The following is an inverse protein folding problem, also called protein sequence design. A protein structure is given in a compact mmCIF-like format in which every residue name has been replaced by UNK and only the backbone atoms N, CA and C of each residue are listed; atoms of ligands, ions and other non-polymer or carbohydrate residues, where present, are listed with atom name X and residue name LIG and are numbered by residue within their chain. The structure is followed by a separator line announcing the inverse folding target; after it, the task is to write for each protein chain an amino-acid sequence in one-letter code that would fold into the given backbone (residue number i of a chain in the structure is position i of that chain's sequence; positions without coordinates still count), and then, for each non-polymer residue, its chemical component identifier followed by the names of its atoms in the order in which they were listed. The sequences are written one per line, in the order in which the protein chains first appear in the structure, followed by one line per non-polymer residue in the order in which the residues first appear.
data_IF_750502414467
#
_entry.id   IF_750502414467
#
_cell.length_a   1.000
_cell.length_b   1.000
_cell.length_c   1.000
_cell.angle_alpha   90.00
_cell.angle_beta   90.00
_cell.angle_gamma   90.00
#
_symmetry.space_group_name_H-M   'P 1'
#
loop_
_entity.id
_entity.type
_entity.pdbx_description
1 polymer ?
#
# COMPACT_ATOMS: atom_id res chain seq x y z
N UNK A 1 4.46 7.87 15.84
CA UNK A 1 3.89 7.14 16.48
C UNK A 1 4.17 5.39 16.38
N UNK A 2 4.48 4.53 14.78
CA UNK A 2 4.81 3.19 15.18
C UNK A 2 6.53 3.36 15.90
N UNK A 3 6.88 4.12 16.04
CA UNK A 3 8.40 4.14 16.42
C UNK A 3 8.43 4.01 18.23
N UNK A 4 7.66 4.75 18.47
CA UNK A 4 7.09 4.67 20.09
C UNK A 4 6.06 4.05 20.71
N UNK A 5 5.24 3.40 20.06
CA UNK A 5 4.45 2.06 20.31
C UNK A 5 5.36 0.88 20.39
N UNK A 6 6.33 0.47 19.36
CA UNK A 6 7.06 -0.28 19.50
C UNK A 6 7.96 -0.61 20.62
N UNK A 7 8.17 0.36 21.61
CA UNK A 7 8.74 0.43 22.84
C UNK A 7 7.64 -0.37 24.12
N UNK A 8 8.30 -1.70 24.16
CA UNK A 8 7.49 -2.41 25.00
C UNK A 8 7.78 -1.78 26.80
N UNK A 9 6.75 -1.02 27.60
CA UNK A 9 7.29 -0.74 28.89
C UNK A 9 7.34 -2.14 29.49
N UNK A 10 8.58 -1.80 30.53
CA UNK A 10 9.02 -3.27 31.49
C UNK A 10 9.68 -2.63 32.29
N UNK A 11 9.45 -2.77 33.56
CA UNK A 11 10.30 -1.75 34.25
C UNK A 11 11.95 -2.90 34.46
N UNK A 12 12.13 -3.41 33.36
CA UNK A 12 13.68 -4.69 33.34
C UNK A 12 14.12 -4.80 32.11
N UNK A 13 13.87 -3.84 31.19
CA UNK A 13 14.81 -3.08 29.94
C UNK A 13 14.31 -3.74 28.99
N UNK A 14 13.98 -2.75 27.94
CA UNK A 14 14.55 -2.68 26.60
C UNK A 14 13.68 -3.23 25.09
N UNK A 15 12.74 -4.12 25.73
CA UNK A 15 11.87 -4.89 24.67
C UNK A 15 11.31 -3.94 23.30
N UNK A 16 11.38 -4.39 22.49
CA UNK A 16 10.67 -3.84 20.78
C UNK A 16 9.75 -5.26 20.43
N UNK A 17 8.63 -4.48 19.88
CA UNK A 17 7.57 -4.99 19.13
C UNK A 17 7.30 -4.39 17.50
N UNK A 18 7.11 -5.53 16.90
CA UNK A 18 6.85 -4.72 15.71
C UNK A 18 5.85 -3.92 15.21
N UNK A 19 5.95 -2.94 14.98
CA UNK A 19 4.66 -2.37 14.21
C UNK A 19 5.52 -1.24 12.94
N UNK A 20 4.87 -0.93 12.05
CA UNK A 20 5.36 -0.35 10.99
C UNK A 20 4.00 0.12 10.02
N UNK A 21 4.60 1.16 8.85
CA UNK A 21 3.83 1.57 8.26
C UNK A 21 3.47 0.17 7.05
N UNK A 22 2.48 0.40 7.31
CA UNK A 22 1.82 -0.68 6.02
C UNK A 22 1.27 0.11 4.38
N UNK A 23 0.53 0.75 4.51
CA UNK A 23 0.42 2.18 3.36
C UNK A 23 0.29 2.94 4.06
N UNK A 24 1.41 4.06 2.93
CA UNK A 24 0.85 5.41 2.63
C UNK A 24 -0.22 5.47 1.41
N UNK A 25 -2.00 5.51 1.73
CA UNK A 25 -2.41 5.83 1.34
C UNK A 25 -2.93 7.35 0.74
N UNK A 26 -1.91 7.99 1.38
CA UNK A 26 -1.93 9.69 1.21
C UNK A 26 -3.62 10.43 1.59
N UNK A 27 -3.65 11.60 1.45
CA UNK A 27 -4.86 12.09 1.83
C UNK A 27 -4.68 12.11 3.35
N UNK A 28 -3.60 11.90 4.27
CA UNK A 28 -3.56 11.81 5.69
C UNK A 28 -4.09 10.48 6.21
N UNK A 29 -4.15 9.73 5.10
CA UNK A 29 -4.53 8.44 5.18
C UNK A 29 -3.51 7.73 5.45
N UNK A 30 -2.52 6.94 6.48
CA UNK A 30 -1.79 5.83 6.49
C UNK A 30 -2.14 4.53 7.10
N UNK A 31 -1.69 3.39 6.73
CA UNK A 31 -2.19 2.09 7.67
C UNK A 31 -1.08 1.61 8.21
N UNK A 32 -1.11 1.18 9.64
CA UNK A 32 -0.44 0.15 10.34
C UNK A 32 -0.50 -1.32 10.54
N UNK A 33 1.01 -1.81 10.73
CA UNK A 33 0.62 -3.30 10.72
C UNK A 33 1.67 -3.98 11.64
N UNK A 34 1.81 -5.15 12.08
CA UNK A 34 2.70 -5.59 13.26
C UNK A 34 1.82 -6.38 14.29
N UNK A 35 2.56 -6.37 15.50
CA UNK A 35 2.34 -7.22 16.88
C UNK A 35 0.92 -6.70 17.25
N UNK A 36 0.04 -7.17 17.62
CA UNK A 36 -1.35 -6.65 18.03
C UNK A 36 -1.02 -6.26 19.29
N UNK A 37 0.16 -5.90 20.29
CA UNK A 37 0.29 -4.95 21.26
C UNK A 37 0.85 -3.94 21.04
N UNK A 38 1.36 -3.56 19.69
CA UNK A 38 2.50 -2.45 19.31
C UNK A 38 1.48 -1.46 18.74
N UNK A 39 0.28 -2.72 17.80
CA UNK A 39 -0.89 -1.46 17.27
C UNK A 39 -1.41 -0.57 18.03
N UNK A 40 -1.80 -1.46 19.33
CA UNK A 40 -3.16 -0.64 19.69
C UNK A 40 -2.39 0.16 20.92
N UNK A 41 -1.02 -0.31 21.63
CA UNK A 41 -0.20 1.08 21.76
C UNK A 41 -0.36 2.66 20.93
N UNK A 42 0.27 1.77 19.47
CA UNK A 42 0.24 2.91 18.39
C UNK A 42 -0.96 3.96 17.95
N UNK A 43 -2.52 2.98 18.32
CA UNK A 43 -3.87 3.85 18.22
C UNK A 43 -4.10 4.43 19.24
N UNK A 44 -3.22 3.66 20.56
CA UNK A 44 -3.62 5.29 22.18
C UNK A 44 -2.65 6.18 21.78
N UNK A 45 -1.06 6.11 21.27
CA UNK A 45 -0.48 7.18 20.97
C UNK A 45 -1.15 8.31 19.87
N UNK A 46 -1.55 7.48 18.95
CA UNK A 46 -2.08 8.27 17.53
C UNK A 46 -3.51 9.35 18.30
N UNK A 47 -4.29 8.83 19.04
CA UNK A 47 -5.39 9.41 19.65
C UNK A 47 -4.91 10.47 20.23
N UNK A 48 -4.44 10.34 21.18
CA UNK A 48 -3.81 11.36 22.17
C UNK A 48 -2.56 12.80 21.48
N UNK A 49 -2.17 11.95 20.35
CA UNK A 49 -1.44 13.34 19.73
C UNK A 49 -2.64 14.26 18.58
N UNK A 50 -4.33 13.81 18.36
CA UNK A 50 -4.76 14.63 18.24
C UNK A 50 -5.19 14.07 16.92
N UNK A 51 -4.76 12.95 16.24
CA UNK A 51 -5.40 12.11 15.09
C UNK A 51 -7.07 11.62 15.18
N UNK A 52 -7.87 12.76 14.18
CA UNK A 52 -8.78 12.42 13.84
C UNK A 52 -9.57 11.07 14.34
N UNK A 53 -9.02 10.02 13.50
CA UNK A 53 -9.36 8.47 13.04
C UNK A 53 -8.54 7.62 13.58
N UNK A 54 -8.05 7.04 14.47
CA UNK A 54 -7.42 5.56 15.13
C UNK A 54 -8.47 4.49 15.57
N UNK A 55 -8.16 3.65 14.46
CA UNK A 55 -9.33 2.22 14.18
C UNK A 55 -8.45 1.03 14.18
N UNK A 56 -8.73 0.08 14.56
CA UNK A 56 -8.15 -1.40 14.78
C UNK A 56 -9.06 -2.03 13.05
N UNK A 57 -8.37 -2.62 12.43
CA UNK A 57 -8.88 -3.36 11.39
C UNK A 57 -9.05 -4.65 11.57
N UNK A 58 -10.69 -5.26 10.82
CA UNK A 58 -10.88 -6.77 11.18
C UNK A 58 -10.11 -7.40 9.88
N UNK A 59 -8.59 -7.09 10.27
CA UNK A 59 -8.44 -8.05 8.79
C UNK A 59 -7.46 -9.26 10.05
N UNK A 60 -6.82 -10.57 8.96
CA UNK A 60 -7.00 -11.75 9.76
C UNK A 60 -5.35 -11.87 9.91
N UNK A 61 -4.64 -10.89 9.06
CA UNK A 61 -3.07 -11.13 8.96
C UNK A 61 -2.02 -9.52 9.24
N UNK A 62 -1.21 -9.79 9.70
CA UNK A 62 -0.64 -8.39 9.44
C UNK A 62 0.12 -8.24 8.67
N UNK A 63 -0.45 -7.94 7.23
CA UNK A 63 0.23 -7.30 6.08
C UNK A 63 1.04 -6.46 5.89
N UNK A 64 2.11 -6.56 4.87
CA UNK A 64 3.10 -5.38 4.53
C UNK A 64 3.95 -4.95 6.23
N UNK A 65 4.03 -6.31 6.69
CA UNK A 65 5.54 -5.62 7.57
C UNK A 65 5.84 -6.96 7.40
N UNK A 66 7.62 -6.93 8.52
CA UNK A 66 8.54 -7.86 8.36
C UNK A 66 8.05 -9.83 9.02
N UNK A 67 6.25 -9.44 10.06
CA UNK A 67 5.87 -11.03 9.86
C UNK A 67 5.59 -11.64 8.71
N UNK A 68 5.28 -11.01 7.84
CA UNK A 68 5.38 -11.59 6.70
C UNK A 68 6.68 -12.50 5.68
N UNK A 69 7.54 -12.52 6.02
CA UNK A 69 8.64 -12.95 5.66
C UNK A 69 8.35 -15.08 5.11
N UNK A 70 7.80 -15.28 5.96
CA UNK A 70 6.96 -16.75 5.39
C UNK A 70 6.09 -16.66 4.25
N UNK A 71 5.28 -15.44 3.92
CA UNK A 71 4.46 -15.43 2.88
C UNK A 71 5.53 -14.86 1.48
N UNK A 72 6.54 -13.97 1.79
CA UNK A 72 7.33 -13.71 0.58
C UNK A 72 8.51 -15.01 0.40
N UNK A 73 8.71 -15.90 1.18
CA UNK A 73 9.46 -17.00 0.59
C UNK A 73 8.58 -17.96 -0.86
N UNK A 74 6.95 -18.16 0.22
CA UNK A 74 6.11 -18.30 -0.57
C UNK A 74 5.87 -17.89 -2.09
N UNK A 75 5.57 -16.83 -2.23
CA UNK A 75 5.40 -16.23 -3.59
C UNK A 75 6.96 -15.81 -4.62
N UNK A 76 8.59 -16.02 -3.94
CA UNK A 76 9.08 -16.34 -4.77
C UNK A 76 9.13 -17.84 -5.26
N UNK A 77 9.10 -19.16 -4.66
CA UNK A 77 9.18 -19.87 -4.82
C UNK A 77 8.39 -20.25 -6.27
N UNK A 78 6.80 -19.56 -6.03
CA UNK A 78 5.73 -19.67 -7.19
C UNK A 78 6.30 -18.47 -8.06
N UNK A 79 7.06 -17.28 -8.07
CA UNK A 79 7.58 -16.68 -9.28
C UNK A 79 8.47 -17.19 -9.64
N UNK A 80 9.46 -17.98 -9.19
CA UNK A 80 10.50 -18.82 -9.74
C UNK A 80 9.94 -20.24 -10.86
N UNK A 81 8.76 -20.34 -10.44
CA UNK A 81 7.72 -21.91 -11.18
C UNK A 81 7.21 -21.04 -12.31
N UNK A 82 7.00 -19.69 -12.09
CA UNK A 82 6.24 -19.06 -13.32
C UNK A 82 6.44 -17.65 -13.33
N UNK A 83 7.57 -17.13 -14.10
CA UNK A 83 8.31 -15.68 -14.03
C UNK A 83 7.70 -15.36 -15.06
N UNK A 84 6.94 -13.52 -14.62
CA UNK A 84 6.75 -12.87 -15.41
C UNK A 84 7.09 -12.36 -16.79
N UNK A 85 6.46 -12.26 -17.44
CA UNK A 85 6.41 -11.53 -18.80
C UNK A 85 6.72 -9.91 -18.68
N UNK A 86 7.59 -9.84 -19.92
CA UNK A 86 7.59 -7.91 -19.77
C UNK A 86 5.95 -7.46 -20.15
N UNK A 87 5.76 -6.13 -18.99
CA UNK A 87 4.67 -5.64 -19.47
C UNK A 87 4.42 -4.96 -20.60
N UNK A 88 3.76 -4.65 -21.89
CA UNK A 88 3.70 -3.91 -22.69
C UNK A 88 3.39 -2.44 -22.14
N UNK A 89 3.19 -2.14 -20.94
CA UNK A 89 3.10 -0.81 -20.32
C UNK A 89 3.85 -0.92 -18.73
N UNK A 90 4.63 0.06 -18.70
CA UNK A 90 5.50 -0.05 -17.58
C UNK A 90 4.70 -0.31 -16.30
N UNK A 91 4.80 -0.99 -15.11
CA UNK A 91 4.40 -0.72 -13.81
C UNK A 91 4.96 0.24 -12.72
N UNK A 92 4.18 0.92 -11.83
CA UNK A 92 4.70 1.58 -11.65
C UNK A 92 4.46 0.83 -9.61
N UNK A 93 5.63 0.29 -9.33
CA UNK A 93 5.39 -0.76 -8.35
C UNK A 93 5.71 -0.07 -6.77
N UNK A 94 5.07 -0.58 -6.07
CA UNK A 94 4.47 -0.33 -4.57
C UNK A 94 5.64 0.08 -3.73
N UNK A 95 6.69 -0.86 -3.62
CA UNK A 95 7.88 -0.54 -2.94
C UNK A 95 8.73 0.44 -2.77
N UNK A 96 9.22 0.99 -4.67
CA UNK A 96 9.95 1.88 -5.17
C UNK A 96 8.99 3.26 -5.50
N UNK A 97 7.82 2.74 -5.75
CA UNK A 97 6.86 4.13 -6.46
C UNK A 97 7.43 4.35 -7.85
N UNK A 98 8.40 3.48 -8.30
CA UNK A 98 9.03 3.62 -9.46
C UNK A 98 8.43 2.87 -10.42
N UNK A 99 8.93 3.61 -12.48
CA UNK A 99 8.38 2.54 -13.46
C UNK A 99 8.75 1.61 -13.11
N UNK A 100 8.81 0.40 -13.61
CA UNK A 100 9.57 -0.61 -13.98
C UNK A 100 8.91 -1.47 -15.22
N UNK A 101 9.67 -2.15 -15.98
CA UNK A 101 9.18 -2.83 -16.99
C UNK A 101 10.43 -4.08 -16.84
N UNK A 102 11.24 -4.78 -16.44
CA UNK A 102 12.26 -5.56 -16.46
C UNK A 102 11.43 -6.55 -15.74
N UNK A 103 11.08 -7.81 -16.25
CA UNK A 103 10.64 -9.17 -15.56
C UNK A 103 11.38 -9.61 -13.98
N UNK A 104 12.60 -9.92 -14.01
CA UNK A 104 13.39 -9.81 -12.81
C UNK A 104 13.05 -8.88 -11.66
N UNK A 105 13.17 -8.05 -12.03
CA UNK A 105 12.92 -6.70 -11.27
C UNK A 105 11.67 -6.55 -10.64
N UNK A 106 10.58 -7.05 -11.53
CA UNK A 106 9.32 -7.12 -11.20
C UNK A 106 9.32 -8.34 -10.10
N UNK A 107 9.64 -9.37 -10.39
CA UNK A 107 9.38 -10.37 -9.68
C UNK A 107 10.18 -9.95 -7.86
N UNK A 108 11.49 -9.62 -7.94
CA UNK A 108 12.19 -9.52 -6.96
C UNK A 108 10.88 -8.31 -5.93
N UNK A 109 10.32 -7.02 -6.89
CA UNK A 109 9.73 -5.94 -6.23
C UNK A 109 8.37 -7.06 -5.76
N UNK A 110 7.66 -7.71 -6.45
CA UNK A 110 6.65 -8.79 -5.84
C UNK A 110 6.47 -9.40 -4.39
N UNK A 111 7.88 -9.96 -4.93
CA UNK A 111 8.45 -10.65 -2.85
C UNK A 111 8.53 -9.73 -2.34
N UNK A 112 9.19 -8.75 -2.36
CA UNK A 112 9.63 -7.31 -1.42
C UNK A 112 7.89 -6.66 -0.28
N UNK A 113 7.27 -6.46 -2.08
CA UNK A 113 6.03 -6.05 -1.44
C UNK A 113 5.05 -6.80 -0.89
N UNK A 114 4.88 -8.00 -0.39
CA UNK A 114 4.66 -9.07 1.10
C UNK A 114 5.47 -7.95 2.34
N UNK A 115 6.20 -7.96 2.24
CA UNK A 115 6.85 -7.99 3.76
C UNK A 115 7.09 -6.02 3.97
N UNK A 116 6.85 -5.19 2.66
CA UNK A 116 7.58 -3.67 2.34
C UNK A 116 6.18 -2.93 2.39
N UNK A 117 6.29 -1.85 2.65
CA UNK A 117 5.09 -0.46 2.91
C UNK A 117 4.62 -0.56 1.22
N UNK A 118 3.22 -0.52 0.78
CA UNK A 118 2.93 0.12 -0.26
C UNK A 118 2.94 1.60 0.32
N UNK A 119 4.03 2.00 -1.08
CA UNK A 119 4.12 3.46 -1.51
C UNK A 119 2.56 4.06 -1.93
N UNK A 120 1.77 4.09 -1.97
CA UNK A 120 0.33 4.53 -2.65
C UNK A 120 0.38 5.74 -3.30
N UNK A 121 0.78 7.05 -1.67
CA UNK A 121 0.75 8.33 -2.35
C UNK A 121 1.92 8.87 -3.41
N UNK A 122 3.02 7.90 -3.21
CA UNK A 122 3.97 8.66 -3.87
C UNK A 122 4.64 7.99 -5.41
N UNK A 123 3.37 6.63 -5.35
CA UNK A 123 3.31 5.92 -6.88
C UNK A 123 2.42 6.98 -7.96
N UNK A 124 1.33 7.29 -7.04
CA UNK A 124 0.32 8.68 -7.74
C UNK A 124 1.13 9.57 -8.16
N UNK A 125 1.83 10.37 -6.95
CA UNK A 125 3.17 11.47 -7.44
C UNK A 125 3.67 11.50 -8.45
N UNK A 126 4.31 10.22 -8.72
CA UNK A 126 5.05 9.73 -9.73
C UNK A 126 4.49 9.54 -11.42
N UNK A 127 3.44 8.95 -11.16
CA UNK A 127 2.41 9.52 -12.15
C UNK A 127 1.75 10.69 -12.35
N UNK A 128 1.83 11.66 -11.47
CA UNK A 128 1.69 13.02 -12.16
C UNK A 128 2.33 13.44 -12.78
N UNK A 129 3.79 13.37 -11.75
CA UNK A 129 5.25 14.14 -12.39
C UNK A 129 5.72 13.82 -13.74
N UNK A 130 5.03 12.28 -14.51
CA UNK A 130 5.36 11.88 -15.88
C UNK A 130 4.19 12.35 -16.74
N UNK A 131 3.48 13.08 -15.96
CA UNK A 131 2.21 13.93 -16.71
C UNK A 131 0.62 13.24 -17.25
N UNK A 132 1.02 12.02 -16.05
CA UNK A 132 -0.70 10.96 -15.91
C UNK A 132 -1.67 12.34 -15.19
N UNK A 133 -2.43 12.76 -15.93
CA UNK A 133 -3.54 13.44 -15.52
C UNK A 133 -5.17 12.84 -15.34
N UNK A 134 -5.02 11.72 -15.69
CA UNK A 134 -6.50 10.79 -15.79
C UNK A 134 -6.09 9.45 -15.15
N UNK A 135 -6.91 8.93 -14.36
CA UNK A 135 -6.62 7.72 -13.78
C UNK A 135 -7.95 7.10 -13.95
N UNK A 136 -7.57 5.45 -14.45
CA UNK A 136 -8.55 4.58 -14.10
C UNK A 136 -8.70 3.41 -12.78
N UNK A 137 -9.44 3.63 -12.04
CA UNK A 137 -9.96 1.91 -11.00
C UNK A 137 -10.49 1.39 -12.01
N UNK A 138 -10.18 0.07 -12.24
CA UNK A 138 -10.69 -1.21 -12.88
C UNK A 138 -10.98 -1.89 -11.33
N UNK A 139 -12.03 -2.85 -11.53
CA UNK A 139 -12.65 -3.77 -10.43
C UNK A 139 -13.76 -2.85 -10.05
N UNK A 140 -13.80 -3.71 -8.38
CA UNK A 140 -14.58 -3.33 -7.82
C UNK A 140 -14.62 -2.39 -6.79
N UNK A 141 -15.76 -0.92 -6.48
CA UNK A 141 -15.12 -0.08 -5.88
C UNK A 141 -14.93 1.22 -6.12
N UNK A 142 -14.82 2.09 -5.49
CA UNK A 142 -14.28 3.63 -5.61
C UNK A 142 -13.38 4.19 -4.74
N UNK A 143 -12.64 2.96 -4.06
CA UNK A 143 -11.66 3.28 -3.31
C UNK A 143 -10.06 3.89 -3.56
N UNK A 144 -9.61 3.81 -4.77
CA UNK A 144 -8.69 4.17 -5.40
C UNK A 144 -8.74 5.54 -6.08
N UNK A 145 -10.03 5.74 -7.10
CA UNK A 145 -10.32 6.98 -7.37
C UNK A 145 -10.26 7.89 -6.29
N UNK A 146 -11.34 7.73 -5.16
CA UNK A 146 -11.30 8.88 -4.22
C UNK A 146 -9.68 8.98 -3.30
N UNK A 147 -8.71 7.91 -3.29
CA UNK A 147 -7.35 8.04 -3.04
C UNK A 147 -7.11 9.63 -4.01
N UNK A 148 -6.89 9.32 -5.45
CA UNK A 148 -6.62 10.00 -6.34
C UNK A 148 -6.88 11.34 -6.18
N UNK A 149 -8.36 11.29 -5.37
CA UNK A 149 -8.83 12.52 -5.59
C UNK A 149 -8.01 13.72 -4.64
N UNK A 150 -7.68 12.70 -3.69
CA UNK A 150 -7.00 13.56 -2.66
C UNK A 150 -5.62 13.54 -2.48
N UNK A 151 -4.92 13.13 -3.30
CA UNK A 151 -3.64 12.84 -3.82
C UNK A 151 -3.47 14.43 -4.66
N UNK A 152 -3.51 13.76 -5.77
CA UNK A 152 -3.87 14.52 -7.29
C UNK A 152 -4.91 15.54 -7.23
N UNK A 153 -5.37 17.13 -7.02
CA UNK A 153 -7.08 17.13 -6.75
C UNK A 153 -7.13 17.39 -8.15
N UNK A 154 -6.66 17.75 -9.06
CA UNK A 154 -6.32 18.47 -10.49
C UNK A 154 -6.75 17.15 -11.30
N UNK A 155 -6.37 15.81 -11.23
CA UNK A 155 -6.97 14.94 -11.71
C UNK A 155 -7.99 14.31 -11.86
N UNK A 156 -8.27 13.83 -13.49
CA UNK A 156 -9.41 12.96 -13.15
C UNK A 156 -9.68 12.01 -12.94
N UNK A 157 -10.27 10.62 -12.18
CA UNK A 157 -10.37 10.10 -11.88
C UNK A 157 -11.78 8.97 -11.94
N UNK A 158 -11.64 7.98 -12.73
CA UNK A 158 -13.01 7.20 -12.85
C UNK A 158 -12.74 5.79 -12.43
N UNK A 159 -13.84 5.42 -11.77
CA UNK A 159 -14.25 3.67 -11.96
C UNK A 159 -14.77 3.32 -13.06
N UNK A 160 -14.70 1.49 -12.67
CA UNK A 160 -14.70 1.12 -14.15
C UNK A 160 -14.85 -0.41 -13.83
N UNK A 161 -15.56 -0.53 -12.66
CA UNK A 161 -16.26 -2.06 -12.34
C UNK A 161 -17.46 -2.65 -12.69
N UNK A 162 -18.23 -2.06 -13.56
CA UNK A 162 -19.86 -2.21 -14.14
C UNK A 162 -20.11 -2.31 -15.00
N UNK A 163 -20.61 -2.95 -16.15
CA UNK A 163 -20.98 -2.97 -17.70
C UNK A 163 -21.02 -1.31 -18.10
N UNK A 164 -21.99 -0.79 -17.46
CA UNK A 164 -22.11 0.25 -18.41
C UNK A 164 -20.99 1.52 -17.29
N UNK A 165 -20.24 1.64 -16.94
CA UNK A 165 -19.03 2.34 -16.40
C UNK A 165 -17.60 1.57 -17.42
N UNK A 166 -17.80 0.51 -17.81
CA UNK A 166 -16.70 -0.04 -19.04
C UNK A 166 -17.02 0.76 -20.30
N UNK A 167 -18.70 1.01 -20.89
CA UNK A 167 -19.34 1.40 -21.72
C UNK A 167 -18.70 3.00 -21.71
N UNK A 168 -18.81 3.66 -20.98
CA UNK A 168 -18.34 5.10 -20.32
C UNK A 168 -17.13 5.50 -20.76
N UNK A 169 -16.52 4.56 -20.21
CA UNK A 169 -14.47 4.59 -20.07
C UNK A 169 -14.67 4.72 -21.21
N UNK A 170 -15.15 3.21 -22.54
CA UNK A 170 -15.04 3.05 -24.10
C UNK A 170 -15.14 4.52 -24.32
N UNK A 171 -16.29 5.03 -24.23
CA UNK A 171 -16.33 6.41 -24.81
C UNK A 171 -15.62 7.80 -24.91
N UNK A 172 -15.01 7.60 -23.65
CA UNK A 172 -14.09 8.89 -23.25
C UNK A 172 -12.46 8.36 -23.85
N UNK A 173 -12.11 6.95 -23.76
CA UNK A 173 -10.78 6.41 -24.34
C UNK A 173 -10.66 7.49 -25.83
#
# INVERSE_FOLDING_TARGET
ICAEAAKVPDEAGGGSELVSVANDNGGGQVVISGLRGAVERAIAIAKARGVKRAVLLPVSAPFHCALMAPAAEAMEAALDSSPPVAPKVPLIANVTAQRVQEPGEIADLLVRQVTGAVRWRESLLAAGAIGVDSFVELGSGKVLSGLVRRVLPDAQALAAGTPTEIESLLKAL
#
